data_IF_121806811485
#
_entry.id   IF_121806811485
#
_cell.length_a   1.000
_cell.length_b   1.000
_cell.length_c   1.000
_cell.angle_alpha   90.00
_cell.angle_beta   90.00
_cell.angle_gamma   90.00
#
_symmetry.space_group_name_H-M   'P 1'
#
loop_
_entity.id
_entity.type
_entity.pdbx_description
1 polymer ?
#
# COMPACT_ATOMS: atom_id res chain seq x y z
N UNK A 1 37.60 59.33 -3.21
CA UNK A 1 38.26 57.55 -3.77
C UNK A 1 37.80 56.75 -2.32
N UNK A 2 38.35 57.40 -0.88
CA UNK A 2 38.38 56.71 0.16
C UNK A 2 36.48 56.16 0.53
N UNK A 3 35.41 57.14 0.16
CA UNK A 3 34.02 56.57 0.74
C UNK A 3 33.96 55.45 -0.25
N UNK A 4 34.30 55.18 -1.68
CA UNK A 4 33.78 54.49 -2.87
C UNK A 4 34.55 53.42 -2.57
N UNK A 5 35.57 53.24 -1.89
CA UNK A 5 35.70 52.12 -1.48
C UNK A 5 35.23 51.17 -0.11
N UNK A 6 35.03 52.24 0.61
CA UNK A 6 34.34 51.69 1.71
C UNK A 6 32.85 50.92 1.50
N UNK A 7 32.57 51.89 0.33
CA UNK A 7 30.78 51.53 -0.28
C UNK A 7 31.32 49.88 -0.83
N UNK A 8 32.09 49.51 -1.59
CA UNK A 8 32.60 48.54 -2.53
C UNK A 8 32.88 47.17 -1.06
N UNK A 9 33.49 48.02 -0.34
CA UNK A 9 33.53 46.88 0.68
C UNK A 9 32.54 46.20 1.38
N UNK A 10 31.77 47.05 1.74
CA UNK A 10 30.20 46.75 2.48
C UNK A 10 29.15 45.99 1.29
N UNK A 11 29.56 45.86 0.24
CA UNK A 11 28.68 45.44 -1.23
C UNK A 11 29.76 44.07 -0.98
N UNK A 12 30.36 43.79 -0.71
CA UNK A 12 31.37 42.41 -0.78
C UNK A 12 30.86 42.20 0.36
N UNK A 13 30.73 42.63 1.59
CA UNK A 13 30.53 41.79 2.86
C UNK A 13 28.87 41.12 2.92
N UNK A 14 27.88 42.26 2.02
CA UNK A 14 26.74 41.66 1.97
C UNK A 14 26.68 40.80 1.11
N UNK A 15 26.95 40.11 -0.24
CA UNK A 15 27.16 39.35 -0.97
C UNK A 15 28.08 37.96 -0.13
N UNK A 16 29.15 38.07 0.71
CA UNK A 16 29.76 37.30 1.31
C UNK A 16 28.53 36.47 1.96
N UNK A 17 27.86 37.21 2.86
CA UNK A 17 26.95 36.94 4.08
C UNK A 17 25.79 36.22 3.50
N UNK A 18 25.00 36.73 2.81
CA UNK A 18 23.83 36.52 1.39
C UNK A 18 23.93 34.84 1.19
N UNK A 19 25.54 34.63 0.77
CA UNK A 19 26.23 33.51 0.15
C UNK A 19 26.11 32.55 1.43
N UNK A 20 26.54 33.06 2.73
CA UNK A 20 26.65 32.35 3.65
C UNK A 20 25.73 31.81 4.06
N UNK A 21 24.36 32.42 4.19
CA UNK A 21 23.16 32.02 5.10
C UNK A 21 22.56 31.19 3.45
N UNK A 22 22.83 31.23 2.05
CA UNK A 22 22.36 30.67 1.34
C UNK A 22 22.92 29.10 1.49
N UNK A 23 24.31 28.77 1.64
CA UNK A 23 24.98 27.55 1.38
C UNK A 23 24.63 27.10 2.57
N UNK A 24 24.75 28.00 4.51
CA UNK A 24 24.90 26.87 5.38
C UNK A 24 23.81 26.75 5.65
N UNK A 25 22.40 27.13 5.41
CA UNK A 25 21.38 27.77 5.89
C UNK A 25 19.75 27.11 5.05
N UNK A 26 19.84 27.59 3.98
CA UNK A 26 18.50 27.79 2.88
C UNK A 26 19.38 26.00 2.23
N UNK A 27 20.28 26.04 1.54
CA UNK A 27 20.53 24.59 0.64
C UNK A 27 20.05 23.47 1.55
N UNK A 28 20.77 23.62 2.56
CA UNK A 28 20.64 22.34 3.45
C UNK A 28 19.23 21.91 4.04
N UNK A 29 18.57 23.03 4.26
CA UNK A 29 17.21 22.83 4.42
C UNK A 29 16.19 22.26 3.26
N UNK A 30 16.44 22.87 2.14
CA UNK A 30 15.54 22.12 0.81
C UNK A 30 15.69 21.00 0.61
N UNK A 31 17.92 20.69 0.66
CA UNK A 31 17.97 19.41 0.67
C UNK A 31 16.97 18.25 1.33
N UNK A 32 17.33 18.57 2.76
CA UNK A 32 16.22 17.79 3.61
C UNK A 32 15.00 17.86 3.41
N UNK A 33 14.32 18.74 2.51
CA UNK A 33 12.97 19.11 2.54
C UNK A 33 12.55 17.30 1.39
N UNK A 34 13.52 17.87 0.43
CA UNK A 34 13.45 17.07 -0.55
C UNK A 34 14.20 15.47 -0.56
N UNK A 35 14.75 14.96 0.12
CA UNK A 35 14.53 13.42 1.20
C UNK A 35 13.49 13.20 1.61
N UNK A 36 12.73 14.32 2.80
CA UNK A 36 11.59 13.76 3.46
C UNK A 36 10.41 13.74 2.41
N UNK A 37 10.09 14.32 1.10
CA UNK A 37 9.66 14.31 0.20
C UNK A 37 9.68 12.73 -0.69
N UNK A 38 10.86 12.09 -1.02
CA UNK A 38 11.12 11.35 -1.36
C UNK A 38 10.73 10.07 -0.40
N UNK A 39 11.02 10.25 0.71
CA UNK A 39 10.23 9.41 1.94
C UNK A 39 8.68 9.03 1.22
N UNK A 40 8.05 10.13 1.03
CA UNK A 40 7.14 10.18 1.20
C UNK A 40 6.30 9.34 -0.08
N UNK A 41 6.90 9.96 -1.66
CA UNK A 41 6.68 9.24 -2.76
C UNK A 41 6.86 7.39 -2.52
N UNK A 42 8.16 7.08 -1.98
CA UNK A 42 8.33 5.97 -2.06
C UNK A 42 6.75 5.02 -1.04
N UNK A 43 6.50 5.56 -0.12
CA UNK A 43 4.89 5.38 0.81
C UNK A 43 3.87 4.99 -0.61
N UNK A 44 4.06 6.33 -1.35
CA UNK A 44 2.89 6.25 -2.39
C UNK A 44 3.63 4.79 -3.54
N UNK A 45 4.38 4.73 -3.65
CA UNK A 45 4.49 4.06 -4.88
C UNK A 45 4.64 2.57 -3.77
N UNK A 46 4.73 2.40 -2.76
CA UNK A 46 4.51 1.00 -2.82
C UNK A 46 2.90 1.07 -1.96
N UNK A 47 2.34 1.66 -1.90
CA UNK A 47 0.91 1.89 -2.03
C UNK A 47 0.11 1.24 -3.10
N UNK A 48 0.47 1.86 -4.33
CA UNK A 48 0.24 1.73 -5.63
C UNK A 48 0.32 -0.02 -5.53
N UNK A 49 1.51 -0.56 -5.40
CA UNK A 49 2.03 -1.91 -5.96
C UNK A 49 0.94 -2.82 -4.90
N UNK A 50 0.68 -1.77 -3.76
CA UNK A 50 -0.37 -3.31 -2.72
C UNK A 50 -1.51 -3.17 -3.37
N UNK A 51 -1.82 -2.29 -3.96
CA UNK A 51 -3.57 -1.77 -4.67
C UNK A 51 -3.36 -2.57 -5.84
N UNK A 52 -2.51 -2.71 -6.96
CA UNK A 52 -2.26 -3.60 -7.97
C UNK A 52 -2.29 -4.66 -8.12
N UNK A 53 -1.21 -5.23 -6.45
CA UNK A 53 -1.75 -6.77 -6.14
C UNK A 53 -3.30 -7.26 -5.54
N UNK A 54 -3.90 -6.33 -4.81
CA UNK A 54 -5.01 -6.39 -4.59
C UNK A 54 -6.37 -6.86 -5.11
N UNK A 55 -5.77 -5.85 -6.91
CA UNK A 55 -6.63 -5.94 -8.05
C UNK A 55 -6.67 -7.20 -8.81
N UNK A 56 -5.02 -7.93 -8.76
CA UNK A 56 -5.29 -9.02 -9.56
C UNK A 56 -5.73 -9.84 -8.83
N UNK A 57 -5.47 -10.02 -7.10
CA UNK A 57 -6.41 -11.21 -6.49
C UNK A 57 -7.93 -11.12 -6.65
N UNK A 58 -8.27 -10.11 -6.38
CA UNK A 58 -9.37 -10.09 -6.58
C UNK A 58 -10.29 -10.51 -8.14
N UNK A 59 -9.59 -10.02 -9.24
CA UNK A 59 -9.70 -10.56 -10.54
C UNK A 59 -9.83 -12.32 -10.61
N UNK A 60 -8.92 -12.70 -10.10
CA UNK A 60 -8.71 -14.08 -10.09
C UNK A 60 -9.95 -14.54 -9.36
N UNK A 61 -10.40 -14.20 -7.88
CA UNK A 61 -11.48 -14.25 -7.27
C UNK A 61 -12.46 -14.70 -7.98
N UNK A 62 -12.75 -13.59 -8.59
CA UNK A 62 -13.98 -12.91 -8.99
C UNK A 62 -14.00 -13.84 -10.42
N UNK A 63 -13.25 -14.55 -11.31
CA UNK A 63 -13.13 -15.39 -12.91
C UNK A 63 -13.41 -17.16 -11.86
N UNK A 64 -12.74 -17.37 -10.65
CA UNK A 64 -12.88 -18.73 -10.18
C UNK A 64 -14.34 -18.70 -9.52
N UNK A 65 -15.05 -17.76 -9.12
CA UNK A 65 -16.54 -17.62 -8.83
C UNK A 65 -17.65 -17.64 -9.66
N UNK A 66 -17.03 -17.14 -11.25
CA UNK A 66 -18.22 -16.88 -12.16
C UNK A 66 -18.01 -18.58 -12.94
N UNK A 67 -16.55 -19.43 -12.85
CA UNK A 67 -16.56 -20.41 -13.31
C UNK A 67 -17.44 -21.79 -11.83
N UNK A 68 -17.13 -21.33 -11.23
CA UNK A 68 -17.87 -22.11 -10.01
C UNK A 68 -19.19 -22.06 -10.31
N UNK A 69 -20.15 -20.52 -10.24
CA UNK A 69 -21.31 -20.40 -10.65
C UNK A 69 -21.92 -20.69 -11.48
N UNK A 70 -21.28 -21.16 -12.86
CA UNK A 70 -21.53 -21.36 -14.15
C UNK A 70 -21.36 -23.14 -14.24
N UNK A 71 -20.89 -23.86 -13.49
CA UNK A 71 -20.70 -25.38 -13.17
C UNK A 71 -21.74 -25.91 -12.22
N UNK A 72 -22.19 -24.80 -11.28
CA UNK A 72 -23.43 -25.07 -10.45
C UNK A 72 -24.72 -25.17 -11.59
N UNK A 73 -25.07 -24.19 -12.43
CA UNK A 73 -25.86 -23.22 -12.59
C UNK A 73 -26.27 -24.58 -13.97
N UNK A 74 -25.07 -24.99 -14.66
CA UNK A 74 -25.51 -26.03 -15.83
C UNK A 74 -25.54 -27.56 -14.88
N UNK A 75 -25.20 -27.43 -13.93
CA UNK A 75 -25.72 -28.85 -12.94
C UNK A 75 -27.27 -28.86 -12.74
N UNK A 76 -27.61 -27.49 -12.60
CA UNK A 76 -29.11 -27.90 -11.95
C UNK A 76 -30.04 -28.11 -13.50
N UNK A 77 -29.15 -27.35 -14.69
CA UNK A 77 -30.24 -27.71 -15.92
C UNK A 77 -30.08 -28.95 -16.55
N UNK A 78 -29.06 -29.85 -15.89
CA UNK A 78 -28.88 -31.60 -16.34
C UNK A 78 -29.34 -32.17 -15.44
N UNK A 79 -29.82 -32.16 -14.16
CA UNK A 79 -30.73 -32.78 -13.21
C UNK A 79 -32.13 -32.46 -13.96
N UNK A 80 -32.92 -31.36 -14.52
CA UNK A 80 -34.13 -31.13 -15.09
C UNK A 80 -33.76 -31.98 -16.57
N UNK A 81 -33.30 -32.57 -17.28
CA UNK A 81 -33.41 -33.46 -18.07
C UNK A 81 -33.06 -34.69 -18.20
N UNK A 82 -32.21 -35.11 -16.55
CA UNK A 82 -32.19 -36.78 -16.53
C UNK A 82 -33.46 -37.12 -15.75
N UNK A 83 -34.46 -35.99 -14.72
CA UNK A 83 -35.72 -35.55 -14.59
C UNK A 83 -36.25 -36.56 -15.21
N UNK A 84 -36.49 -35.66 -17.11
CA UNK A 84 -37.66 -36.33 -17.87
C UNK A 84 -37.03 -37.71 -18.55
N UNK A 85 -36.53 -38.32 -17.58
CA UNK A 85 -36.16 -39.96 -18.51
C UNK A 85 -35.84 -40.82 -17.95
N UNK A 86 -36.38 -41.21 -16.91
CA UNK A 86 -36.35 -42.30 -15.62
C UNK A 86 -37.55 -43.03 -15.53
N UNK A 87 -38.01 -43.90 -16.32
CA UNK A 87 -38.35 -45.31 -16.24
C UNK A 87 -37.23 -45.91 -15.20
N UNK A 88 -38.03 -47.06 -14.49
CA UNK A 88 -36.78 -47.30 -13.30
C UNK A 88 -36.12 -48.80 -13.87
N UNK A 89 -34.91 -49.00 -13.56
CA UNK A 89 -33.81 -49.47 -13.22
C UNK A 89 -32.23 -49.26 -12.54
N UNK A 90 -32.61 -50.06 -11.61
CA UNK A 90 -31.38 -50.61 -10.64
C UNK A 90 -29.71 -49.81 -10.80
N UNK A 91 -29.83 -49.09 -9.81
CA UNK A 91 -28.51 -48.59 -9.07
C UNK A 91 -26.84 -49.03 -10.08
N UNK A 92 -26.26 -47.94 -9.79
CA UNK A 92 -24.98 -47.54 -9.67
C UNK A 92 -25.19 -46.47 -9.08
N UNK A 93 -24.03 -46.12 -7.84
CA UNK A 93 -24.23 -45.06 -7.04
C UNK A 93 -22.62 -44.40 -7.61
N UNK A 94 -22.87 -43.75 -9.03
CA UNK A 94 -21.83 -42.41 -9.42
C UNK A 94 -21.18 -41.46 -8.22
N UNK A 95 -20.37 -41.73 -8.24
CA UNK A 95 -19.54 -40.62 -7.24
C UNK A 95 -19.46 -39.26 -7.77
N UNK A 96 -20.49 -38.68 -7.14
CA UNK A 96 -20.31 -36.94 -7.88
C UNK A 96 -18.99 -36.65 -7.86
N UNK A 97 -18.00 -36.52 -8.70
CA UNK A 97 -17.08 -35.90 -8.41
C UNK A 97 -16.65 -34.25 -7.95
N UNK A 98 -17.07 -34.13 -6.86
CA UNK A 98 -16.88 -32.47 -6.91
C UNK A 98 -15.84 -31.96 -6.99
N UNK A 99 -15.94 -31.04 -7.86
CA UNK A 99 -14.88 -30.22 -8.55
C UNK A 99 -13.93 -30.27 -7.43
N UNK A 100 -12.47 -30.53 -7.90
CA UNK A 100 -10.92 -30.11 -6.86
C UNK A 100 -11.51 -28.71 -6.85
N UNK A 101 -11.43 -28.16 -5.78
CA UNK A 101 -11.70 -26.61 -5.33
C UNK A 101 -10.10 -26.45 -5.02
N UNK A 102 -9.37 -25.99 -6.14
CA UNK A 102 -8.19 -25.52 -5.43
C UNK A 102 -8.45 -23.86 -5.30
N UNK A 103 -7.55 -23.42 -3.91
CA UNK A 103 -7.59 -22.24 -3.01
C UNK A 103 -7.10 -21.22 -3.99
N UNK A 104 -6.95 -20.23 -4.58
CA UNK A 104 -6.37 -18.76 -5.39
C UNK A 104 -5.74 -18.77 -3.85
N UNK A 105 -3.78 -18.47 -4.27
CA UNK A 105 -3.21 -18.34 -3.37
C UNK A 105 -3.51 -16.38 -3.51
N UNK A 106 -3.91 -16.17 -2.41
CA UNK A 106 -4.33 -14.54 -2.57
C UNK A 106 -3.25 -14.01 -1.43
N UNK A 107 -3.28 -12.72 -1.49
CA UNK A 107 -2.68 -11.76 -0.48
C UNK A 107 -2.64 -11.83 0.32
N UNK A 108 -1.97 -11.75 1.54
CA UNK A 108 -2.34 -11.52 2.73
C UNK A 108 -1.73 -10.01 3.26
N UNK A 109 -2.88 -9.13 3.92
CA UNK A 109 -2.61 -8.08 4.27
C UNK A 109 -1.45 -7.82 5.56
N UNK A 110 -1.63 -9.06 6.08
CA UNK A 110 -0.39 -9.04 7.37
C UNK A 110 1.31 -9.15 6.51
N UNK A 111 1.06 -9.03 5.66
CA UNK A 111 3.06 -9.33 4.95
C UNK A 111 3.08 -8.19 4.28
N UNK A 112 2.12 -6.90 4.27
CA UNK A 112 2.51 -6.14 3.48
C UNK A 112 2.40 -4.62 4.28
N UNK A 113 1.51 -4.91 5.42
CA UNK A 113 1.26 -3.76 6.34
C UNK A 113 2.27 -4.40 7.61
N UNK A 114 3.81 -3.49 7.59
CA UNK A 114 4.03 -3.86 9.18
C UNK A 114 3.65 -3.19 10.05
N UNK A 115 3.25 -3.69 10.86
CA UNK A 115 2.50 -3.14 12.24
C UNK A 115 2.88 -2.61 13.10
N UNK A 116 4.47 -1.86 12.97
CA UNK A 116 5.48 -1.04 13.54
C UNK A 116 4.62 -0.14 14.87
N UNK A 117 3.38 -0.23 15.20
CA UNK A 117 3.05 0.86 15.71
C UNK A 117 3.00 -0.08 17.98
N UNK A 118 3.02 -0.14 17.75
CA UNK A 118 3.37 -1.31 19.01
C UNK A 118 4.83 -0.96 20.08
N UNK A 119 5.65 0.00 19.89
CA UNK A 119 7.11 -0.12 20.82
C UNK A 119 7.27 1.44 20.83
N UNK A 120 6.99 2.45 20.61
CA UNK A 120 7.56 3.89 20.71
C UNK A 120 6.48 4.92 21.15
N UNK A 121 5.58 4.48 22.11
CA UNK A 121 5.01 5.72 22.94
C UNK A 121 5.74 5.22 24.26
N UNK A 122 6.63 5.36 24.55
CA UNK A 122 7.41 5.81 25.98
C UNK A 122 6.67 7.28 26.71
N UNK A 123 5.62 6.88 27.11
CA UNK A 123 5.09 8.18 28.19
C UNK A 123 6.11 9.29 28.85
N UNK A 124 6.49 10.17 28.63
CA UNK A 124 7.04 11.45 29.27
C UNK A 124 6.43 11.27 30.33
N UNK A 125 7.20 11.35 31.65
CA UNK A 125 6.31 12.05 32.95
C UNK A 125 6.47 13.13 33.13
N UNK A 126 5.11 14.00 32.62
CA UNK A 126 4.96 15.28 33.36
C UNK A 126 5.42 15.94 34.61
N UNK A 127 6.59 16.61 34.44
CA UNK A 127 7.22 17.29 35.79
C UNK A 127 6.91 18.69 35.54
N UNK A 128 5.67 18.97 35.77
CA UNK A 128 5.41 20.36 36.37
C UNK A 128 3.90 20.03 37.39
N UNK A 129 4.38 19.87 38.84
CA UNK A 129 3.54 20.33 40.14
C UNK A 129 4.18 20.31 41.02
N UNK A 130 5.42 20.56 41.32
CA UNK A 130 5.35 21.04 42.59
C UNK A 130 6.47 22.23 42.42
N UNK A 131 5.67 23.48 43.11
CA UNK A 131 5.81 24.45 43.69
C UNK A 131 5.07 24.91 44.80
N UNK A 132 4.61 25.18 45.51
CA UNK A 132 3.90 25.87 47.06
C UNK A 132 5.52 26.34 47.61
#
# INVERSE_FOLDING_TARGET
MLTKLEEFGQLVELVRSDTAICMNDAMPLIQNKCNEMHTVFDKIDNLEKFVLLVKDNVSVMETELVKAEDQMGSFSGLKKMLSSFVSPKKTQTKVTKQADYEVPNIFKTEDYLQTKHSKDIKEEPNKDNEQK
#
